data_IF_342293518692
#
_entry.id   IF_342293518692
#
_cell.length_a   1.000
_cell.length_b   1.000
_cell.length_c   1.000
_cell.angle_alpha   90.00
_cell.angle_beta   90.00
_cell.angle_gamma   90.00
#
_symmetry.space_group_name_H-M   'P 1'
#
loop_
_entity.id
_entity.type
_entity.pdbx_description
1 polymer ?
#
# COMPACT_ATOMS: atom_id res chain seq x y z
N UNK A 1 3.70 -4.67 -19.34
CA UNK A 1 4.06 -4.18 -17.69
C UNK A 1 4.28 -5.14 -16.67
N UNK A 2 5.47 -5.37 -16.09
CA UNK A 2 5.91 -6.43 -15.20
C UNK A 2 6.09 -5.90 -13.91
N UNK A 3 4.71 -5.90 -13.31
CA UNK A 3 4.52 -5.40 -12.01
C UNK A 3 4.91 -6.23 -10.80
N UNK A 4 6.18 -6.39 -10.85
CA UNK A 4 6.64 -7.02 -9.28
C UNK A 4 6.24 -6.67 -7.91
N UNK A 5 5.93 -5.81 -8.10
CA UNK A 5 5.70 -4.90 -6.58
C UNK A 5 4.69 -3.74 -6.87
N UNK A 6 3.72 -3.48 -6.24
CA UNK A 6 3.09 -2.19 -5.82
C UNK A 6 3.50 -1.57 -4.56
N UNK A 7 3.76 0.13 -4.73
CA UNK A 7 4.06 1.07 -3.58
C UNK A 7 3.14 2.08 -3.42
N UNK A 8 2.75 2.31 -2.93
CA UNK A 8 1.68 3.31 -2.16
C UNK A 8 2.56 4.25 -1.28
N UNK A 9 2.61 5.70 -1.53
CA UNK A 9 2.45 7.10 -0.38
C UNK A 9 1.78 7.35 0.46
N UNK A 10 1.81 6.77 1.83
CA UNK A 10 1.64 6.90 2.67
C UNK A 10 2.45 8.32 3.51
N UNK A 11 1.41 8.77 4.73
CA UNK A 11 1.52 9.68 6.07
C UNK A 11 2.99 8.81 6.44
N UNK A 12 3.70 10.21 6.90
CA UNK A 12 5.05 10.00 7.85
C UNK A 12 5.44 9.41 9.10
N UNK A 13 3.51 9.35 9.81
CA UNK A 13 3.69 8.32 10.64
C UNK A 13 2.90 6.87 10.58
N UNK A 14 2.51 6.52 9.44
CA UNK A 14 1.91 5.53 9.33
C UNK A 14 2.43 4.26 9.25
N UNK A 15 3.75 4.31 9.38
CA UNK A 15 5.29 3.38 9.09
C UNK A 15 3.99 2.08 10.53
N UNK A 16 3.78 0.81 10.08
CA UNK A 16 3.05 -0.33 11.13
C UNK A 16 1.37 0.14 10.94
N UNK A 17 0.92 0.33 10.55
CA UNK A 17 -0.35 0.93 10.06
C UNK A 17 -1.46 -0.16 9.70
N UNK A 18 -0.58 -0.81 9.00
CA UNK A 18 -1.41 -1.77 8.17
C UNK A 18 -1.21 -3.53 9.47
N UNK A 19 -1.62 -4.09 9.32
CA UNK A 19 -1.69 -5.19 10.52
C UNK A 19 -1.41 -6.47 9.57
N UNK A 20 -2.14 -5.86 8.28
CA UNK A 20 -2.28 -7.06 7.45
C UNK A 20 -2.40 -7.04 5.68
N UNK A 21 -2.33 -7.56 5.34
CA UNK A 21 -2.10 -7.46 4.26
C UNK A 21 -2.35 -8.96 2.88
N UNK A 22 -3.56 -8.59 1.80
CA UNK A 22 -3.62 -10.36 1.09
C UNK A 22 -3.63 -9.46 -0.46
N UNK A 23 -3.26 -10.86 -0.95
CA UNK A 23 -3.24 -10.47 -2.63
C UNK A 23 -4.21 -12.01 -2.93
N UNK A 24 -5.54 -11.53 -3.13
CA UNK A 24 -6.81 -12.40 -3.64
C UNK A 24 -6.72 -13.34 -2.42
N UNK A 25 -7.01 -12.88 -1.05
CA UNK A 25 -6.98 -13.44 0.31
C UNK A 25 -5.87 -14.01 0.62
N UNK A 26 -4.60 -14.26 0.17
CA UNK A 26 -3.36 -15.13 0.01
C UNK A 26 -2.48 -13.84 1.06
N UNK A 27 -2.47 -14.19 2.40
CA UNK A 27 -1.56 -13.16 3.29
C UNK A 27 0.28 -12.88 2.39
N UNK A 28 0.29 -11.43 2.69
CA UNK A 28 1.33 -10.96 1.92
C UNK A 28 1.98 -10.09 3.61
N UNK A 29 3.55 -10.08 3.72
CA UNK A 29 3.92 -9.33 4.74
C UNK A 29 3.91 -7.70 4.04
N UNK A 30 3.28 -7.12 4.82
CA UNK A 30 3.51 -5.85 4.88
C UNK A 30 5.04 -4.90 4.71
N UNK A 31 5.82 -4.64 3.78
CA UNK A 31 6.97 -3.87 4.12
C UNK A 31 7.06 -2.67 4.21
N UNK A 32 7.77 -1.56 4.64
CA UNK A 32 7.99 -0.15 4.71
C UNK A 32 9.19 0.34 3.80
N UNK A 33 9.04 1.65 3.45
CA UNK A 33 10.38 2.66 2.97
C UNK A 33 10.38 3.90 3.07
N UNK A 34 10.81 4.68 2.64
CA UNK A 34 11.06 6.00 2.71
C UNK A 34 11.40 5.79 1.17
N UNK A 35 10.76 6.95 0.94
CA UNK A 35 10.81 7.91 -0.49
C UNK A 35 11.31 9.68 -0.11
N UNK A 36 12.11 9.85 -0.84
CA UNK A 36 12.22 11.29 -1.16
C UNK A 36 11.69 11.85 -2.46
N UNK A 37 10.77 12.48 -2.76
CA UNK A 37 10.65 13.25 -4.31
C UNK A 37 10.47 14.97 -3.56
N UNK A 38 10.78 15.63 -4.55
CA UNK A 38 11.04 17.02 -4.41
C UNK A 38 11.69 17.53 -3.12
N UNK A 39 12.92 17.20 -2.49
CA UNK A 39 13.05 17.57 -0.94
C UNK A 39 12.05 17.02 -0.12
N UNK A 40 10.67 16.70 -0.15
CA UNK A 40 9.87 16.29 0.79
C UNK A 40 10.20 14.67 1.21
N UNK A 41 10.25 13.93 2.10
CA UNK A 41 10.24 12.41 2.61
C UNK A 41 8.74 11.92 3.03
N UNK A 42 8.74 10.93 2.15
CA UNK A 42 7.61 10.42 2.36
C UNK A 42 7.89 9.07 2.91
N UNK A 43 6.58 8.21 3.55
CA UNK A 43 6.68 7.06 4.03
C UNK A 43 6.02 5.82 3.02
N UNK A 44 6.31 5.04 2.55
CA UNK A 44 5.88 4.41 1.36
C UNK A 44 5.50 3.02 1.79
N UNK A 45 4.25 2.47 1.86
CA UNK A 45 3.89 0.67 1.74
C UNK A 45 4.47 0.04 0.91
N UNK A 46 4.90 -0.99 0.61
CA UNK A 46 5.54 -2.15 -0.30
C UNK A 46 4.33 -3.66 -0.23
N UNK A 47 4.14 -3.75 -1.43
CA UNK A 47 3.46 -5.11 -1.66
C UNK A 47 4.51 -5.57 -2.65
N UNK A 48 5.34 -6.49 -2.35
CA UNK A 48 6.33 -7.17 -3.00
C UNK A 48 5.83 -8.54 -3.15
N UNK A 49 6.65 -9.08 -4.21
CA UNK A 49 6.37 -10.92 -4.56
C UNK A 49 5.16 -11.00 -5.02
N UNK A 50 4.78 -9.84 -6.21
CA UNK A 50 3.01 -10.40 -6.59
C UNK A 50 3.26 -10.80 -8.15
N UNK A 51 3.69 -12.67 -8.18
CA UNK A 51 4.12 -12.73 -9.64
C UNK A 51 2.23 -13.22 -10.42
N UNK A 52 1.61 -12.88 -9.68
CA UNK A 52 0.21 -12.86 -10.28
C UNK A 52 0.24 -11.42 -11.05
N UNK A 53 1.12 -10.47 -10.39
CA UNK A 53 0.99 -9.24 -11.92
C UNK A 53 1.86 -9.14 -12.63
N UNK A 54 2.92 -9.80 -12.89
CA UNK A 54 3.97 -10.25 -13.69
C UNK A 54 3.46 -10.12 -15.25
N UNK A 55 2.12 -10.80 -15.72
CA UNK A 55 1.47 -10.52 -17.26
C UNK A 55 -0.03 -9.77 -16.55
N UNK A 56 0.10 -8.30 -17.52
CA UNK A 56 -1.38 -7.44 -17.93
C UNK A 56 -2.52 -8.96 -17.72
N UNK A 57 -2.59 -10.42 -18.34
CA UNK A 57 -3.77 -10.91 -18.32
C UNK A 57 -4.40 -11.61 -16.72
N UNK A 58 -2.90 -11.62 -16.00
CA UNK A 58 -3.22 -12.39 -14.63
C UNK A 58 -3.21 -11.41 -13.87
N UNK A 59 -3.30 -9.74 -13.97
CA UNK A 59 -3.60 -8.69 -13.49
C UNK A 59 -5.02 -8.22 -13.36
N UNK A 60 -5.84 -8.40 -14.45
CA UNK A 60 -6.81 -8.53 -14.32
C UNK A 60 -7.99 -9.05 -13.04
N UNK A 61 -8.76 -8.45 -12.11
CA UNK A 61 -9.20 -9.06 -11.28
C UNK A 61 -8.08 -9.41 -9.82
N UNK A 62 -7.31 -8.44 -10.08
CA UNK A 62 -6.36 -9.49 -8.79
C UNK A 62 -7.05 -7.77 -7.43
N UNK A 63 -7.04 -8.32 -6.58
CA UNK A 63 -7.45 -7.40 -4.97
C UNK A 63 -6.15 -7.48 -4.24
N UNK A 64 -5.80 -6.47 -4.03
CA UNK A 64 -4.97 -6.34 -2.79
C UNK A 64 -5.39 -5.52 -2.02
N UNK A 65 -6.07 -6.29 -0.52
CA UNK A 65 -6.65 -5.62 0.77
C UNK A 65 -5.42 -5.50 1.96
N UNK A 66 -5.93 -4.35 2.46
CA UNK A 66 -5.08 -4.01 3.49
C UNK A 66 -5.66 -3.65 4.30
N UNK A 67 -5.44 -4.17 5.91
CA UNK A 67 -6.04 -3.72 6.85
C UNK A 67 -5.73 -2.59 7.98
N UNK A 68 -6.20 -1.85 7.88
CA UNK A 68 -5.35 -0.90 9.08
C UNK A 68 -5.77 -1.60 10.35
N UNK A 69 -4.87 -1.14 11.43
CA UNK A 69 -4.93 -0.76 12.72
C UNK A 69 -6.25 0.41 12.98
N UNK A 70 -6.79 0.15 14.29
CA UNK A 70 -7.74 0.85 14.44
C UNK A 70 -7.19 1.92 15.77
N UNK A 71 -6.00 1.16 16.20
CA UNK A 71 -5.25 2.06 17.46
C UNK A 71 -3.75 2.43 16.75
N UNK A 72 -3.38 2.58 15.56
CA UNK A 72 -2.21 3.00 14.89
C UNK A 72 -2.37 4.41 14.71
N UNK A 73 -1.86 5.42 14.56
CA UNK A 73 -2.07 6.48 14.07
C UNK A 73 -2.52 7.00 12.92
N UNK A 74 -2.74 5.77 11.81
CA UNK A 74 -3.15 6.19 10.61
C UNK A 74 -4.45 4.76 10.90
N UNK A 75 -5.49 5.39 11.07
CA UNK A 75 -6.39 3.86 11.91
C UNK A 75 -7.66 3.62 10.61
N UNK A 76 -7.86 4.67 9.41
CA UNK A 76 -8.26 4.72 8.57
C UNK A 76 -7.64 5.33 6.92
N UNK A 77 -8.15 5.10 6.10
CA UNK A 77 -7.54 5.60 4.22
C UNK A 77 -7.41 6.99 4.82
N UNK A 78 -8.55 7.87 5.01
CA UNK A 78 -8.21 9.61 5.09
C UNK A 78 -6.25 9.36 5.48
N UNK A 79 -6.21 9.16 7.00
CA UNK A 79 -5.14 9.43 7.83
C UNK A 79 -4.10 8.57 7.23
N UNK A 80 -4.53 7.49 6.34
CA UNK A 80 -3.32 6.62 5.78
C UNK A 80 -2.72 6.96 4.45
N UNK A 81 -3.09 7.55 3.78
CA UNK A 81 -2.90 8.18 1.94
C UNK A 81 -2.36 9.62 2.17
N UNK A 82 -1.07 9.78 1.88
CA UNK A 82 -0.39 11.03 1.70
C UNK A 82 -1.77 11.90 0.66
N UNK A 83 -2.12 11.46 -0.21
CA UNK A 83 -3.10 12.37 -1.37
C UNK A 83 -4.85 11.98 -1.23
N UNK A 84 -5.12 11.90 0.29
CA UNK A 84 -6.60 10.93 0.21
C UNK A 84 -7.47 12.28 -0.75
N UNK A 85 -7.98 11.96 -1.04
CA UNK A 85 -9.08 13.48 -2.42
C UNK A 85 -10.37 13.05 -1.73
N UNK A 86 -11.35 13.76 -2.27
CA UNK A 86 -12.53 13.69 -1.79
C UNK A 86 -13.31 12.68 -2.33
N UNK A 87 -12.83 11.81 -3.39
CA UNK A 87 -13.59 10.57 -4.01
C UNK A 87 -12.76 9.38 -3.45
N UNK A 88 -12.22 9.36 -2.15
CA UNK A 88 -11.51 8.38 -1.68
C UNK A 88 -10.68 7.51 -1.82
N UNK A 89 -9.87 8.27 -2.91
CA UNK A 89 -8.69 7.38 -3.63
C UNK A 89 -7.78 7.44 -2.61
N UNK A 90 -6.50 6.47 -3.01
CA UNK A 90 -5.11 6.35 -2.47
C UNK A 90 -4.31 6.45 -4.02
#
# INVERSE_FOLDING_TARGET
>A
MDLHKVEVLIGSGCQGAVVAMTLNGTALPPSYSSATSQGIRYSVLKATNLPALSSPSLAAGVRLCLTLSASSACPNLRSFCLGYDAAGGC
#
